data_IF_716860768863
#
_entry.id   IF_716860768863
#
_cell.length_a   1.000
_cell.length_b   1.000
_cell.length_c   1.000
_cell.angle_alpha   90.00
_cell.angle_beta   90.00
_cell.angle_gamma   90.00
#
_symmetry.space_group_name_H-M   'P 1'
#
loop_
_entity.id
_entity.type
_entity.pdbx_description
1 polymer ?
#
# COMPACT_ATOMS: atom_id res chain seq x y z
N UNK A 1 -31.37 12.59 -40.82
CA UNK A 1 -30.36 12.98 -40.33
C UNK A 1 -29.15 12.26 -39.58
N UNK A 2 -27.67 12.57 -40.69
CA UNK A 2 -26.68 11.52 -40.27
C UNK A 2 -25.84 12.10 -38.86
N UNK A 3 -25.49 11.14 -38.54
CA UNK A 3 -24.52 11.29 -37.29
C UNK A 3 -23.25 11.30 -37.56
N UNK A 4 -22.38 12.27 -37.93
CA UNK A 4 -21.07 12.53 -37.83
C UNK A 4 -20.46 11.98 -36.42
N UNK A 5 -20.10 11.28 -36.46
CA UNK A 5 -18.89 10.43 -35.64
C UNK A 5 -17.61 11.22 -35.69
N UNK A 6 -17.56 12.05 -34.76
CA UNK A 6 -16.20 12.98 -34.81
C UNK A 6 -14.67 12.26 -34.68
N UNK A 7 -14.68 11.56 -35.37
CA UNK A 7 -13.01 10.67 -35.06
C UNK A 7 -12.14 11.66 -34.92
N UNK A 8 -11.71 11.75 -33.87
CA UNK A 8 -10.42 12.94 -33.93
C UNK A 8 -8.83 12.26 -34.28
N UNK A 9 -8.26 12.71 -35.31
CA UNK A 9 -7.08 11.55 -36.15
C UNK A 9 -6.19 12.14 -34.80
N UNK A 10 -4.81 11.20 -34.48
CA UNK A 10 -3.72 11.55 -33.65
C UNK A 10 -3.41 12.54 -33.40
N UNK A 11 -2.76 13.06 -34.34
CA UNK A 11 -2.61 14.72 -34.62
C UNK A 11 -3.29 15.43 -33.60
N UNK A 12 -4.24 15.47 -34.37
CA UNK A 12 -5.76 16.59 -33.37
C UNK A 12 -5.46 16.24 -31.92
N UNK A 13 -5.33 15.15 -31.74
CA UNK A 13 -5.21 14.53 -30.31
C UNK A 13 -4.29 14.95 -29.43
N UNK A 14 -2.85 14.72 -30.18
CA UNK A 14 -1.37 14.98 -29.82
C UNK A 14 -1.34 16.48 -29.54
N UNK A 15 -2.38 17.53 -30.33
CA UNK A 15 -2.15 19.30 -30.73
C UNK A 15 -3.11 19.61 -29.52
N UNK A 16 -4.22 18.74 -28.98
CA UNK A 16 -5.17 19.37 -28.04
C UNK A 16 -4.77 19.02 -26.65
N UNK A 17 -4.03 17.43 -26.27
CA UNK A 17 -3.17 16.94 -25.70
C UNK A 17 -1.99 17.71 -25.05
N UNK A 18 -1.25 18.90 -26.19
CA UNK A 18 -0.46 19.68 -25.85
C UNK A 18 -0.62 20.44 -25.40
N UNK A 19 -2.15 21.67 -25.42
CA UNK A 19 -2.57 22.52 -25.63
C UNK A 19 -3.14 22.18 -23.99
N UNK A 20 -3.51 21.46 -24.05
CA UNK A 20 -3.95 21.09 -22.22
C UNK A 20 -3.07 21.20 -21.15
N UNK A 21 -2.17 20.36 -21.73
CA UNK A 21 -0.93 20.06 -20.99
C UNK A 21 -0.17 21.42 -20.78
N UNK A 22 -0.26 22.22 -21.96
CA UNK A 22 0.27 23.41 -22.06
C UNK A 22 -0.13 24.50 -21.00
N UNK A 23 -1.54 24.43 -21.15
CA UNK A 23 -2.15 25.18 -19.90
C UNK A 23 -2.23 24.85 -18.52
N UNK A 24 -1.67 23.21 -18.20
CA UNK A 24 -1.32 23.18 -16.32
C UNK A 24 -0.16 23.50 -16.83
N UNK A 25 0.74 23.23 -17.76
CA UNK A 25 2.54 23.51 -17.18
C UNK A 25 2.41 25.10 -17.09
N UNK A 26 1.89 26.08 -17.35
CA UNK A 26 2.34 27.36 -17.07
C UNK A 26 1.94 27.39 -15.63
N UNK A 27 0.63 26.74 -14.89
CA UNK A 27 0.31 27.05 -13.63
C UNK A 27 1.72 26.25 -12.43
N UNK A 28 2.89 25.33 -13.17
CA UNK A 28 3.62 24.54 -12.48
C UNK A 28 5.10 25.40 -11.95
N UNK A 29 5.02 26.75 -12.63
CA UNK A 29 5.99 27.94 -12.16
C UNK A 29 6.45 27.67 -10.65
N UNK A 30 6.67 26.64 -9.79
CA UNK A 30 7.22 27.16 -8.12
C UNK A 30 5.95 26.95 -7.43
N UNK A 31 4.68 26.59 -7.37
CA UNK A 31 4.23 26.35 -6.57
C UNK A 31 3.32 25.27 -6.78
N UNK A 32 3.54 24.26 -6.29
CA UNK A 32 3.06 22.83 -6.55
C UNK A 32 1.34 22.96 -6.48
N UNK A 33 1.27 21.73 -7.62
CA UNK A 33 0.00 21.45 -8.13
C UNK A 33 -1.23 21.53 -7.16
N UNK A 34 -0.71 21.33 -5.94
CA UNK A 34 -1.91 21.16 -4.66
C UNK A 34 -2.89 22.41 -4.63
N UNK A 35 -2.22 23.60 -4.71
CA UNK A 35 -2.33 24.97 -4.37
C UNK A 35 -3.73 25.74 -5.07
N UNK A 36 -3.64 25.58 -6.40
CA UNK A 36 -4.63 25.82 -7.48
C UNK A 36 -5.64 24.98 -7.87
N UNK A 37 -5.86 23.62 -7.13
CA UNK A 37 -6.71 22.85 -7.61
C UNK A 37 -7.26 22.72 -5.91
N UNK A 38 -7.16 23.22 -5.11
CA UNK A 38 -7.33 23.67 -3.52
C UNK A 38 -8.27 24.72 -3.55
N UNK A 39 -7.96 25.85 -4.22
CA UNK A 39 -8.40 27.22 -4.48
C UNK A 39 -9.50 26.85 -5.49
N UNK A 40 -9.61 26.01 -6.67
CA UNK A 40 -10.56 26.16 -7.71
C UNK A 40 -11.92 25.22 -7.37
N UNK A 41 -11.95 24.31 -6.35
CA UNK A 41 -13.36 23.51 -6.31
C UNK A 41 -14.15 24.08 -4.95
N UNK A 42 -15.16 24.29 -5.71
CA UNK A 42 -16.47 24.97 -5.32
C UNK A 42 -17.21 23.76 -4.84
N UNK A 43 -16.88 22.49 -4.53
CA UNK A 43 -17.30 21.48 -4.20
C UNK A 43 -17.54 20.98 -2.89
N UNK A 44 -17.95 20.24 -2.20
CA UNK A 44 -17.58 20.06 -0.53
C UNK A 44 -16.56 19.00 -0.62
N UNK A 45 -15.32 19.32 0.28
CA UNK A 45 -13.96 18.72 -0.11
C UNK A 45 -14.19 17.75 1.07
N UNK A 46 -14.08 16.62 0.30
CA UNK A 46 -13.70 15.48 1.49
C UNK A 46 -12.64 16.03 2.64
N UNK A 47 -12.86 15.36 3.88
CA UNK A 47 -11.77 15.77 4.84
C UNK A 47 -11.93 14.52 5.96
N UNK A 48 -10.40 13.86 6.40
CA UNK A 48 -10.14 13.03 7.20
C UNK A 48 -9.10 13.01 8.16
N UNK A 49 -9.00 12.95 9.09
CA UNK A 49 -8.15 12.66 9.94
C UNK A 49 -6.86 12.13 8.94
N UNK A 50 -7.08 10.30 9.07
CA UNK A 50 -5.95 9.85 8.63
C UNK A 50 -6.23 9.69 6.56
N UNK A 51 -5.90 9.79 6.17
CA UNK A 51 -5.96 8.97 4.67
C UNK A 51 -4.75 7.73 4.46
N UNK A 52 -4.74 6.61 4.28
CA UNK A 52 -4.11 5.58 3.97
C UNK A 52 -4.15 5.01 2.36
N UNK A 53 -3.02 5.46 1.86
CA UNK A 53 -2.96 5.17 0.53
C UNK A 53 -2.28 3.65 -0.08
N UNK A 54 -3.54 2.88 -0.35
CA UNK A 54 -3.30 1.57 -0.72
C UNK A 54 -3.64 0.16 0.13
N UNK A 55 -4.47 -0.35 -0.08
CA UNK A 55 -5.17 -1.57 0.92
C UNK A 55 -4.93 -2.76 0.49
N UNK A 56 -3.31 -2.64 0.35
CA UNK A 56 -2.80 -4.14 0.91
C UNK A 56 -2.61 -4.60 2.66
N UNK A 57 -1.62 -5.70 2.93
CA UNK A 57 -1.52 -6.01 4.39
C UNK A 57 -1.17 -5.08 5.30
N UNK A 58 -0.14 -4.01 4.49
CA UNK A 58 0.06 -3.20 5.41
C UNK A 58 -0.87 -1.87 5.40
N UNK A 59 -1.63 -1.35 4.57
CA UNK A 59 -2.66 -0.16 4.76
C UNK A 59 -3.32 -0.60 5.63
N UNK A 60 -4.43 -1.83 5.21
CA UNK A 60 -5.32 -2.34 6.40
C UNK A 60 -5.25 -2.40 7.30
N UNK A 61 -3.25 -2.79 7.83
CA UNK A 61 -2.93 -2.83 9.55
C UNK A 61 -3.08 -1.63 9.90
N UNK A 62 -2.30 -0.35 8.90
CA UNK A 62 -2.25 0.38 9.42
C UNK A 62 -3.61 1.43 9.83
N UNK A 63 -4.44 1.23 8.74
CA UNK A 63 -6.19 1.48 9.21
C UNK A 63 -6.94 1.22 10.25
N UNK A 64 -6.44 -0.35 10.89
CA UNK A 64 -6.94 -0.75 11.99
C UNK A 64 -6.14 -0.50 13.39
N UNK A 65 -5.22 -0.38 13.18
CA UNK A 65 -4.27 0.23 14.28
C UNK A 65 -4.28 2.00 14.72
N UNK A 66 -4.78 2.74 13.31
CA UNK A 66 -5.36 4.15 13.46
C UNK A 66 -6.63 3.68 14.41
N UNK A 67 -7.60 3.22 13.93
CA UNK A 67 -8.56 2.82 14.70
C UNK A 67 -8.83 2.32 16.27
N UNK A 68 -7.90 1.52 16.23
CA UNK A 68 -7.45 1.04 17.64
C UNK A 68 -7.14 2.20 18.69
N UNK A 69 -6.17 3.23 18.28
CA UNK A 69 -5.79 3.92 18.91
C UNK A 69 -6.45 5.31 18.59
N UNK A 70 -7.27 5.74 17.92
CA UNK A 70 -8.14 6.94 18.27
C UNK A 70 -9.68 5.93 17.39
N UNK A 71 -11.04 6.05 17.89
CA UNK A 71 -12.13 4.78 17.57
C UNK A 71 -12.66 6.31 17.07
N UNK A 72 -12.59 7.14 17.16
CA UNK A 72 -13.27 8.54 16.29
C UNK A 72 -12.59 9.19 15.40
N UNK A 73 -11.25 8.65 15.11
CA UNK A 73 -10.41 9.33 14.17
C UNK A 73 -11.49 9.11 12.81
N UNK A 74 -11.58 9.89 12.09
CA UNK A 74 -12.32 10.17 10.44
C UNK A 74 -10.75 9.20 9.60
N UNK A 75 -11.03 7.86 9.03
CA UNK A 75 -10.07 7.18 8.24
C UNK A 75 -11.01 6.80 7.46
N UNK A 76 -10.04 6.98 6.11
CA UNK A 76 -10.27 6.38 4.92
C UNK A 76 -8.85 6.08 4.47
N UNK A 77 -9.11 4.74 3.61
CA UNK A 77 -8.36 3.77 2.84
C UNK A 77 -8.57 4.23 1.57
N UNK A 78 -7.50 4.45 0.73
CA UNK A 78 -7.78 5.06 -0.92
C UNK A 78 -7.26 3.63 -1.81
N UNK A 79 -8.04 2.87 -2.62
CA UNK A 79 -7.73 1.97 -3.10
C UNK A 79 -7.50 1.80 -4.87
N UNK A 80 -6.78 1.14 -5.66
CA UNK A 80 -7.09 1.70 -7.29
C UNK A 80 -8.16 0.47 -7.69
N UNK A 81 -8.35 -0.80 -6.57
CA UNK A 81 -9.27 -1.51 -7.10
C UNK A 81 -10.32 -2.63 -5.94
N UNK A 82 -10.36 -3.36 -5.96
CA UNK A 82 -10.98 -3.63 -4.67
C UNK A 82 -9.98 -4.55 -3.58
N UNK A 83 -9.84 -3.91 -2.26
CA UNK A 83 -9.24 -4.32 -1.57
C UNK A 83 -8.71 -5.65 -1.28
N UNK A 84 -9.73 -6.31 -1.69
CA UNK A 84 -8.67 -7.58 -1.75
C UNK A 84 -8.16 -8.17 -2.44
N UNK A 85 -7.65 -7.11 -3.62
CA UNK A 85 -6.79 -7.80 -4.89
C UNK A 85 -5.63 -6.74 -5.35
N UNK A 86 -4.52 -7.42 -4.31
CA UNK A 86 -3.65 -7.09 -3.63
C UNK A 86 -2.10 -7.92 -3.63
N UNK A 87 -1.09 -7.47 -3.83
CA UNK A 87 0.23 -8.10 -4.17
C UNK A 87 0.12 -9.07 -2.36
N UNK A 88 -0.63 -8.44 -1.49
CA UNK A 88 -0.47 -9.30 0.00
C UNK A 88 -1.93 -10.67 -0.49
N UNK A 89 -2.55 -10.63 -1.18
CA UNK A 89 -3.55 -11.37 -1.11
C UNK A 89 -2.93 -12.84 -1.87
N UNK A 90 -2.14 -13.10 -2.32
CA UNK A 90 -0.70 -13.54 -3.55
C UNK A 90 0.33 -13.98 -2.54
N UNK A 91 -0.13 -14.05 -1.46
CA UNK A 91 1.56 -14.76 -0.26
C UNK A 91 0.50 -16.14 -0.58
N UNK A 92 1.27 -17.15 -0.29
CA UNK A 92 1.16 -18.68 -0.17
C UNK A 92 1.73 -19.33 1.02
N UNK A 93 2.59 -18.91 1.36
CA UNK A 93 3.76 -19.01 1.94
C UNK A 93 3.92 -19.27 3.26
N UNK A 94 3.64 -18.01 3.82
CA UNK A 94 3.19 -17.93 5.20
C UNK A 94 4.11 -16.12 5.76
N UNK A 95 3.66 -16.33 7.31
CA UNK A 95 4.85 -15.22 7.81
C UNK A 95 6.11 -16.13 8.58
N UNK A 96 6.70 -15.42 8.46
CA UNK A 96 7.96 -15.84 9.35
C UNK A 96 7.83 -15.01 10.41
N UNK A 97 7.98 -15.29 11.89
CA UNK A 97 8.12 -14.87 13.52
C UNK A 97 8.57 -15.56 14.10
N UNK A 98 9.32 -15.26 15.10
CA UNK A 98 9.43 -16.00 16.24
C UNK A 98 7.94 -15.98 17.36
N UNK A 99 7.44 -16.95 17.25
CA UNK A 99 6.48 -17.40 18.75
C UNK A 99 6.75 -18.43 19.50
N UNK A 100 8.01 -19.22 19.35
CA UNK A 100 8.32 -20.33 20.37
C UNK A 100 9.76 -20.13 20.04
N UNK A 101 10.07 -20.19 21.27
CA UNK A 101 11.88 -19.85 21.83
C UNK A 101 11.96 -20.84 22.66
N UNK A 102 11.30 -21.97 22.45
CA UNK A 102 11.58 -23.41 22.87
C UNK A 102 12.38 -24.32 22.12
N UNK A 103 12.11 -23.91 21.02
CA UNK A 103 13.01 -24.72 20.31
C UNK A 103 14.16 -24.13 19.35
N UNK A 104 14.97 -23.51 20.55
CA UNK A 104 16.33 -22.71 19.94
C UNK A 104 16.38 -21.71 19.27
N UNK A 105 15.21 -21.14 18.58
CA UNK A 105 14.68 -19.71 17.39
C UNK A 105 14.93 -18.70 18.40
N UNK A 106 15.29 -17.23 17.88
CA UNK A 106 15.22 -16.15 18.49
C UNK A 106 15.06 -14.94 17.42
N UNK A 107 15.13 -13.98 18.12
CA UNK A 107 14.81 -12.57 17.48
C UNK A 107 16.16 -12.29 15.93
N UNK A 108 17.56 -12.54 17.11
CA UNK A 108 18.72 -12.07 16.69
C UNK A 108 18.58 -13.19 15.25
N UNK A 109 18.63 -14.40 15.75
CA UNK A 109 19.02 -15.42 14.53
C UNK A 109 17.56 -15.39 13.39
N UNK A 110 16.51 -14.67 13.66
CA UNK A 110 15.84 -14.43 12.69
C UNK A 110 16.25 -13.26 11.93
N UNK A 111 16.84 -12.26 12.57
CA UNK A 111 17.20 -10.90 11.98
C UNK A 111 18.11 -11.43 11.25
N UNK A 112 19.54 -12.08 11.62
CA UNK A 112 20.70 -12.97 10.73
C UNK A 112 20.33 -13.69 9.10
N UNK A 113 19.15 -14.54 9.81
CA UNK A 113 18.60 -15.00 8.40
C UNK A 113 18.25 -14.05 7.28
N UNK A 114 17.50 -13.69 7.54
CA UNK A 114 17.02 -12.18 7.20
C UNK A 114 17.85 -11.07 5.92
N UNK A 115 19.16 -10.64 7.34
CA UNK A 115 20.16 -9.99 6.73
C UNK A 115 21.03 -10.74 5.59
N UNK A 116 21.17 -11.98 5.74
CA UNK A 116 21.84 -13.23 5.08
C UNK A 116 21.04 -13.32 3.65
N UNK A 117 19.46 -13.39 3.64
CA UNK A 117 18.89 -12.98 2.71
C UNK A 117 18.77 -11.99 1.73
N UNK A 118 19.07 -11.00 2.51
CA UNK A 118 19.75 -9.49 1.43
C UNK A 118 21.17 -9.36 1.33
N UNK A 119 21.63 -10.16 1.22
CA UNK A 119 23.32 -10.63 1.22
C UNK A 119 23.70 -9.16 1.63
N UNK A 120 22.87 -9.14 2.49
CA UNK A 120 24.06 -7.87 4.03
C UNK A 120 23.90 -6.43 3.68
N UNK A 121 23.19 -6.31 2.76
CA UNK A 121 22.52 -4.95 1.74
C UNK A 121 21.75 -4.14 2.68
N UNK A 122 21.25 -5.01 3.75
CA UNK A 122 19.77 -4.45 4.25
C UNK A 122 20.27 -3.32 5.66
N UNK A 123 19.18 -3.03 5.77
CA UNK A 123 19.24 -1.99 6.81
C UNK A 123 19.18 -2.78 8.05
N UNK A 124 20.43 -3.39 9.17
CA UNK A 124 20.23 -4.13 9.91
C UNK A 124 19.34 -3.61 11.22
N UNK A 125 19.48 -2.86 11.74
CA UNK A 125 18.89 -2.37 12.78
C UNK A 125 17.72 -2.10 12.53
N UNK A 126 16.61 -1.53 11.26
CA UNK A 126 15.70 -1.58 10.79
C UNK A 126 15.35 -3.23 10.57
N UNK A 127 15.73 -3.88 10.32
CA UNK A 127 15.51 -6.39 10.35
C UNK A 127 15.64 -6.11 11.32
N UNK A 128 16.37 -6.22 12.27
CA UNK A 128 16.01 -6.55 13.76
C UNK A 128 14.63 -5.94 14.81
N UNK A 129 14.47 -4.91 14.20
CA UNK A 129 13.20 -4.34 15.14
C UNK A 129 11.99 -5.24 14.20
N UNK A 130 12.11 -4.95 13.17
CA UNK A 130 10.88 -6.07 12.22
C UNK A 130 10.73 -7.50 12.09
N UNK A 131 12.00 -8.17 13.28
CA UNK A 131 11.87 -9.60 13.35
C UNK A 131 11.43 -9.42 14.76
N UNK A 132 11.61 -8.49 15.49
CA UNK A 132 11.17 -8.66 17.38
C UNK A 132 9.76 -8.01 17.36
N UNK A 133 9.12 -7.49 15.94
CA UNK A 133 7.76 -7.18 16.23
C UNK A 133 6.84 -8.03 15.16
N UNK A 134 7.58 -9.04 14.87
CA UNK A 134 6.88 -10.16 13.74
C UNK A 134 6.05 -11.22 14.10
N UNK A 135 6.76 -11.49 15.44
CA UNK A 135 6.28 -12.77 16.35
C UNK A 135 4.62 -12.07 16.79
N UNK A 136 4.84 -10.42 17.54
CA UNK A 136 3.56 -9.92 18.00
C UNK A 136 2.37 -9.53 17.02
N UNK A 137 2.95 -9.66 15.56
CA UNK A 137 2.16 -9.29 14.66
C UNK A 137 1.35 -10.16 14.25
N UNK A 138 1.66 -11.68 14.27
CA UNK A 138 1.04 -13.12 14.28
C UNK A 138 -0.21 -13.32 15.00
N UNK A 139 0.57 -12.76 16.11
CA UNK A 139 -0.28 -12.85 17.71
C UNK A 139 -1.39 -12.20 17.69
N UNK A 140 -1.32 -10.65 17.30
CA UNK A 140 -2.57 -9.83 16.90
C UNK A 140 -3.53 -10.58 15.98
N UNK A 141 -3.07 -10.68 14.43
CA UNK A 141 -3.53 -11.58 13.89
C UNK A 141 -4.43 -12.79 13.97
N UNK A 142 -3.91 -13.25 15.13
CA UNK A 142 -4.85 -14.65 15.60
C UNK A 142 -5.82 -13.93 16.44
N UNK A 143 -5.61 -13.03 17.54
CA UNK A 143 -6.29 -12.53 18.19
C UNK A 143 -7.52 -11.87 17.39
N UNK A 144 -7.45 -11.42 15.79
CA UNK A 144 -8.34 -10.73 14.87
C UNK A 144 -9.19 -12.07 14.72
N UNK A 145 -8.71 -13.05 14.51
CA UNK A 145 -9.63 -14.51 14.36
C UNK A 145 -9.26 -14.74 13.37
N UNK A 146 -7.76 -13.93 12.79
CA UNK A 146 -7.29 -15.34 11.61
C UNK A 146 -6.87 -16.72 11.94
N UNK A 147 -7.83 -17.24 10.52
CA UNK A 147 -7.46 -19.10 10.59
C UNK A 147 -6.34 -19.37 10.45
N UNK A 148 -5.33 -19.17 11.24
CA UNK A 148 -3.93 -20.06 11.23
C UNK A 148 -3.82 -21.99 11.13
N UNK A 149 -3.25 -22.38 10.20
CA UNK A 149 -3.13 -23.84 10.69
C UNK A 149 -3.19 -23.79 12.16
N UNK A 150 -3.85 -24.67 12.56
CA UNK A 150 -3.17 -25.44 14.16
C UNK A 150 -2.63 -26.42 13.98
N UNK A 151 -1.22 -26.94 15.15
CA UNK A 151 -1.13 -27.88 15.77
C UNK A 151 -1.97 -29.05 16.30
N UNK A 152 -2.25 -30.42 17.44
CA UNK A 152 -2.38 -30.78 17.86
C UNK A 152 -3.17 -30.15 19.39
N UNK A 153 -2.02 -29.25 19.84
CA UNK A 153 -2.25 -28.13 21.15
C UNK A 153 -3.31 -27.09 20.70
N UNK A 154 -3.54 -27.04 19.41
CA UNK A 154 -4.24 -25.54 19.28
C UNK A 154 -3.22 -24.31 18.90
N UNK A 155 -2.12 -24.51 19.09
CA UNK A 155 -1.25 -23.31 18.77
C UNK A 155 -0.97 -22.62 17.14
N UNK A 156 -0.37 -21.96 16.82
CA UNK A 156 -0.04 -21.59 15.60
C UNK A 156 0.88 -22.54 15.03
N UNK A 157 0.58 -23.36 13.79
CA UNK A 157 1.58 -24.34 13.28
C UNK A 157 2.10 -23.49 12.39
N UNK A 158 3.89 -24.22 12.76
CA UNK A 158 4.92 -23.28 11.84
C UNK A 158 5.49 -24.49 10.79
N UNK A 159 5.93 -23.86 9.48
CA UNK A 159 6.52 -24.74 8.83
C UNK A 159 8.27 -24.07 8.38
N UNK A 160 9.32 -24.71 7.85
CA UNK A 160 10.33 -24.37 7.40
C UNK A 160 9.86 -23.45 6.40
N UNK A 161 10.51 -21.84 6.11
CA UNK A 161 10.68 -21.26 4.90
C UNK A 161 11.93 -21.04 4.21
N UNK A 162 12.09 -20.78 2.85
CA UNK A 162 13.28 -21.06 2.49
C UNK A 162 13.99 -20.00 2.73
N UNK A 163 15.72 -20.37 2.92
CA UNK A 163 16.39 -19.10 3.32
C UNK A 163 16.88 -19.68 5.25
N UNK A 164 15.41 -19.70 5.51
CA UNK A 164 15.24 -19.91 7.02
C UNK A 164 15.72 -21.53 7.88
N UNK A 165 17.18 -20.69 9.19
CA UNK A 165 17.51 -21.67 9.89
C UNK A 165 16.59 -22.24 10.83
N UNK A 166 15.40 -21.82 11.18
CA UNK A 166 14.34 -22.18 11.96
C UNK A 166 13.38 -22.43 11.42
N UNK A 167 12.14 -23.28 12.13
CA UNK A 167 10.37 -23.59 11.35
C UNK A 167 10.07 -22.01 12.15
N UNK A 168 9.73 -21.39 11.59
CA UNK A 168 9.24 -20.19 11.97
C UNK A 168 7.82 -19.53 11.13
N UNK A 169 7.78 -20.09 9.88
CA UNK A 169 6.94 -19.38 9.47
C UNK A 169 5.47 -20.25 9.27
N UNK A 170 4.85 -18.96 9.99
CA UNK A 170 3.29 -19.53 10.12
C UNK A 170 2.06 -18.94 9.35
N UNK A 171 1.44 -20.22 9.17
CA UNK A 171 0.69 -20.32 7.99
C UNK A 171 -1.00 -20.74 7.85
N UNK A 172 -1.69 -20.42 6.84
CA UNK A 172 -2.86 -20.69 6.41
C UNK A 172 -3.22 -21.37 5.76
N UNK A 173 -2.89 -22.88 5.74
CA UNK A 173 -2.44 -23.48 4.01
C UNK A 173 -2.03 -23.10 3.28
N UNK A 174 -2.79 -23.07 2.06
CA UNK A 174 -1.51 -22.49 0.35
C UNK A 174 -2.17 -20.62 0.44
N UNK A 175 -3.00 -20.45 1.31
CA UNK A 175 -3.39 -19.31 1.22
C UNK A 175 -3.26 -17.66 2.08
N UNK A 176 -2.00 -17.61 3.04
CA UNK A 176 -2.00 -17.37 3.99
C UNK A 176 -2.23 -15.73 4.02
N UNK A 177 -2.08 -15.49 2.76
CA UNK A 177 -2.08 -13.84 2.84
C UNK A 177 -3.52 -13.51 2.24
N UNK A 178 -3.93 -14.31 1.03
CA UNK A 178 -5.32 -13.92 1.16
C UNK A 178 -6.39 -14.10 2.44
N UNK A 179 -5.91 -15.02 3.04
CA UNK A 179 -6.71 -15.10 4.73
C UNK A 179 -6.29 -13.68 5.51
N UNK A 180 -5.10 -13.48 5.30
CA UNK A 180 -4.66 -11.73 6.24
C UNK A 180 -5.86 -10.51 5.35
N UNK A 181 -5.35 -10.34 3.99
CA UNK A 181 -6.42 -9.58 3.61
C UNK A 181 -8.01 -9.44 3.92
N UNK A 182 -8.75 -10.84 3.77
CA UNK A 182 -10.04 -10.60 4.09
C UNK A 182 -10.32 -10.61 5.66
N UNK A 183 -8.76 -11.06 6.96
CA UNK A 183 -9.58 -10.64 8.36
C UNK A 183 -9.35 -9.09 8.34
N UNK A 184 -8.08 -8.38 7.60
CA UNK A 184 -7.90 -7.05 8.08
C UNK A 184 -8.67 -6.31 7.71
N UNK A 185 -9.47 -6.99 6.44
CA UNK A 185 -10.30 -6.12 5.53
C UNK A 185 -11.64 -6.13 6.30
N UNK A 186 -12.20 -7.01 6.89
CA UNK A 186 -13.29 -7.56 7.66
C UNK A 186 -13.23 -6.63 8.60
N UNK A 187 -12.06 -6.75 9.61
CA UNK A 187 -12.09 -5.69 10.58
C UNK A 187 -12.11 -4.62 10.51
N UNK A 188 -10.99 -3.46 9.23
CA UNK A 188 -11.26 -2.31 9.19
C UNK A 188 -12.79 -1.62 8.93
N UNK A 189 -13.25 -2.48 7.96
CA UNK A 189 -15.12 -1.88 8.48
C UNK A 189 -16.13 -2.26 9.45
N UNK A 190 -15.31 -3.52 10.06
CA UNK A 190 -16.31 -3.32 11.34
C UNK A 190 -15.98 -2.39 12.60
N UNK A 191 -15.03 -1.96 12.19
CA UNK A 191 -14.34 -0.51 12.81
C UNK A 191 -14.66 1.02 12.03
N UNK A 192 -15.65 0.84 11.09
CA UNK A 192 -16.40 2.05 10.36
C UNK A 192 -15.00 2.69 9.09
N UNK A 193 -13.79 2.08 9.17
CA UNK A 193 -13.66 2.32 8.11
C UNK A 193 -13.30 2.75 6.51
N UNK A 194 -13.33 3.99 6.09
CA UNK A 194 -13.75 4.78 5.15
C UNK A 194 -13.27 3.86 3.94
N UNK A 195 -13.84 3.59 2.42
CA UNK A 195 -12.86 3.27 1.34
C UNK A 195 -13.52 4.30 0.29
N UNK A 196 -12.20 4.33 -0.60
CA UNK A 196 -12.49 5.06 -1.49
C UNK A 196 -11.84 4.21 -2.62
N UNK A 197 -12.40 3.07 -3.29
CA UNK A 197 -12.15 2.21 -4.42
C UNK A 197 -12.22 3.00 -5.69
N UNK A 198 -11.14 2.06 -6.62
CA UNK A 198 -11.06 2.76 -7.92
C UNK A 198 -10.55 3.82 -8.04
N UNK A 199 -9.97 4.50 -6.84
CA UNK A 199 -9.46 5.56 -7.02
C UNK A 199 -7.77 5.35 -6.92
N UNK A 200 -6.93 6.10 -8.42
CA UNK A 200 -6.10 6.39 -7.84
C UNK A 200 -4.80 7.62 -7.49
N UNK A 201 -4.19 7.61 -6.51
CA UNK A 201 -3.45 9.08 -6.16
C UNK A 201 -2.91 9.45 -7.32
N UNK A 202 -2.85 10.54 -7.73
CA UNK A 202 -2.42 11.11 -8.38
C UNK A 202 -0.99 12.42 -7.87
N UNK A 203 -1.19 13.02 -6.50
CA UNK A 203 -0.13 13.93 -6.10
C UNK A 203 -0.96 13.82 -4.50
N UNK A 204 0.40 14.51 -3.92
CA UNK A 204 0.62 14.85 -2.48
C UNK A 204 0.09 16.61 -2.12
N UNK A 205 -0.83 16.84 -1.90
CA UNK A 205 -0.87 18.61 -1.57
C UNK A 205 -0.14 18.86 -0.57
N UNK A 206 0.37 20.22 -0.67
CA UNK A 206 1.78 20.85 0.45
C UNK A 206 1.52 21.94 0.21
N UNK A 207 1.34 23.20 1.09
CA UNK A 207 1.02 24.30 1.25
C UNK A 207 2.02 25.18 2.40
N UNK A 208 2.97 25.69 2.17
CA UNK A 208 3.83 26.05 3.19
C UNK A 208 4.55 25.10 3.55
N UNK A 209 5.25 23.74 2.72
CA UNK A 209 5.77 22.86 3.42
C UNK A 209 4.99 21.79 4.44
N UNK A 210 3.49 21.90 4.65
CA UNK A 210 2.98 21.30 5.35
C UNK A 210 1.78 20.32 3.99
N UNK A 211 1.57 19.03 4.82
CA UNK A 211 0.64 18.84 4.06
C UNK A 211 -0.73 19.53 4.39
N UNK A 212 -1.26 19.25 3.82
CA UNK A 212 -2.66 19.50 2.83
C UNK A 212 -3.80 18.51 2.61
N UNK A 213 -3.31 17.38 2.00
CA UNK A 213 -4.28 16.53 1.59
C UNK A 213 -3.70 16.05 0.69
N UNK A 214 -4.31 15.06 -0.33
CA UNK A 214 -3.71 14.29 -1.80
C UNK A 214 -4.84 14.78 -2.66
N UNK A 215 -4.28 14.47 -3.86
CA UNK A 215 -5.24 14.69 -5.44
C UNK A 215 -5.29 12.73 -5.44
N UNK A 216 -6.73 13.31 -6.06
CA UNK A 216 -6.80 11.72 -6.46
C UNK A 216 -7.57 11.69 -7.49
N UNK A 217 -7.66 10.68 -8.62
CA UNK A 217 -8.43 10.22 -9.82
C UNK A 217 -9.37 9.25 -9.78
N UNK A 218 -10.30 9.53 -9.97
CA UNK A 218 -11.09 8.30 -9.92
C UNK A 218 -10.98 7.67 -11.53
N UNK A 219 -10.64 6.23 -10.94
CA UNK A 219 -10.52 5.43 -12.49
C UNK A 219 -11.71 5.37 -13.48
N UNK A 220 -12.65 5.17 -12.63
CA UNK A 220 -13.91 4.71 -14.02
C UNK A 220 -14.69 5.99 -14.37
N UNK A 221 -14.35 7.10 -14.05
CA UNK A 221 -15.50 8.43 -14.54
C UNK A 221 -13.54 9.07 -15.10
N UNK A 222 -12.83 9.02 -14.41
CA UNK A 222 -11.65 10.25 -14.96
C UNK A 222 -12.09 11.69 -14.05
N UNK A 223 -12.67 11.83 -12.83
CA UNK A 223 -12.72 13.04 -12.31
C UNK A 223 -11.79 12.77 -11.15
N UNK A 224 -11.04 14.11 -11.05
CA UNK A 224 -9.47 14.27 -10.46
C UNK A 224 -10.67 15.16 -9.19
N UNK A 225 -10.05 14.68 -7.87
CA UNK A 225 -10.51 14.96 -7.24
C UNK A 225 -9.74 15.72 -5.57
N UNK A 226 -9.41 16.75 -5.37
CA UNK A 226 -9.25 16.44 -3.90
C UNK A 226 -9.70 16.48 -2.50
N UNK A 227 -8.49 15.66 -1.65
CA UNK A 227 -9.60 15.36 -0.52
C UNK A 227 -8.34 15.63 0.49
N UNK A 228 -8.93 16.70 1.80
CA UNK A 228 -8.19 16.96 2.83
C UNK A 228 -7.98 16.01 3.57
N UNK A 229 -6.33 15.79 3.94
CA UNK A 229 -6.03 14.75 5.36
C UNK A 229 -5.18 15.44 6.34
N UNK A 230 -5.04 15.57 7.60
CA UNK A 230 -4.30 15.85 8.55
C UNK A 230 -2.67 14.92 8.72
N UNK A 231 -2.92 13.33 8.11
CA UNK A 231 -1.89 12.61 8.17
C UNK A 231 -1.91 11.54 6.50
N UNK A 232 -1.11 11.71 5.68
CA UNK A 232 -0.91 10.23 4.34
C UNK A 232 -0.11 9.38 4.82
N UNK A 233 -0.58 7.78 5.42
CA UNK A 233 0.04 6.86 5.37
C UNK A 233 0.11 6.48 3.96
N UNK A 234 1.68 6.29 3.19
CA UNK A 234 1.88 5.40 1.98
C UNK A 234 2.29 3.97 2.34
N UNK A 235 1.28 3.23 1.95
CA UNK A 235 1.21 2.03 1.67
C UNK A 235 0.73 1.24 0.53
N UNK A 236 1.21 2.06 -0.72
CA UNK A 236 0.63 1.75 -2.26
C UNK A 236 1.71 0.68 -2.70
N UNK A 237 2.38 -0.13 -2.02
CA UNK A 237 3.34 -1.14 -2.36
C UNK A 237 4.40 -0.93 -3.52
N UNK A 238 4.48 -1.76 -4.16
CA UNK A 238 5.86 -1.31 -5.16
C UNK A 238 5.31 -0.89 -6.61
N UNK A 239 6.33 -1.43 -7.34
CA UNK A 239 6.22 -0.72 -9.01
C UNK A 239 6.79 -1.68 -10.29
N UNK A 240 6.75 -3.24 -9.91
CA UNK A 240 7.18 -4.39 -10.58
C UNK A 240 6.46 -4.55 -11.84
N UNK A 241 5.11 -3.71 -12.03
CA UNK A 241 4.64 -3.62 -13.14
C UNK A 241 5.20 -2.31 -14.05
N UNK A 242 6.06 -2.17 -13.57
CA UNK A 242 6.90 -1.29 -14.72
C UNK A 242 7.48 -2.49 -16.13
N UNK A 243 8.54 -3.52 -15.37
CA UNK A 243 8.31 -4.54 -16.19
C UNK A 243 7.54 -5.70 -17.00
N UNK A 244 5.78 -4.62 -17.50
CA UNK A 244 5.11 -5.24 -18.06
C UNK A 244 4.91 -6.91 -17.59
N UNK A 245 5.29 -7.67 -18.78
CA UNK A 245 5.13 -9.17 -18.87
C UNK A 245 5.84 -10.27 -18.46
N UNK A 246 6.55 -9.14 -17.35
CA UNK A 246 8.25 -9.91 -16.39
C UNK A 246 7.75 -9.94 -15.15
N UNK A 247 6.17 -9.60 -14.71
CA UNK A 247 6.48 -9.76 -13.23
C UNK A 247 5.34 -10.45 -12.80
N UNK A 248 5.13 -10.99 -11.90
CA UNK A 248 4.27 -11.77 -11.65
C UNK A 248 2.76 -10.98 -10.35
N UNK A 249 3.40 -9.53 -10.08
CA UNK A 249 2.97 -9.14 -9.08
C UNK A 249 1.63 -8.29 -9.91
N UNK A 250 0.83 -8.13 -8.97
CA UNK A 250 -0.97 -7.82 -9.38
C UNK A 250 -0.47 -6.22 -10.34
N UNK A 251 -1.91 -6.67 -10.92
CA UNK A 251 -1.94 -4.95 -12.25
C UNK A 251 -1.74 -3.73 -11.23
N UNK A 252 -2.08 -3.84 -9.91
CA UNK A 252 -1.99 -2.01 -9.16
C UNK A 252 -0.87 -1.82 -8.98
N UNK A 253 0.60 -2.91 -9.02
CA UNK A 253 1.66 -2.30 -8.31
C UNK A 253 2.58 -1.51 -9.65
N UNK A 254 2.11 -0.37 -9.62
CA UNK A 254 2.34 0.36 -11.05
C UNK A 254 3.85 1.42 -10.65
N UNK A 255 3.86 1.47 -9.37
CA UNK A 255 4.43 2.80 -8.77
C UNK A 255 4.26 4.29 -8.50
N UNK A 256 2.45 4.37 -9.17
CA UNK A 256 2.37 5.98 -8.64
C UNK A 256 2.25 6.27 -7.41
N UNK A 257 1.88 5.63 -6.14
CA UNK A 257 2.22 5.65 -4.92
C UNK A 257 3.89 6.82 -4.89
N UNK A 258 4.85 5.45 -4.69
CA UNK A 258 6.05 6.22 -4.88
C UNK A 258 6.37 7.09 -5.73
N UNK A 259 6.35 7.61 -6.77
CA UNK A 259 6.44 8.25 -7.86
C UNK A 259 5.68 9.52 -6.56
N UNK A 260 4.08 9.81 -6.66
CA UNK A 260 3.56 10.61 -5.90
C UNK A 260 4.59 11.26 -4.84
N UNK A 261 4.87 10.12 -4.01
CA UNK A 261 5.69 10.64 -2.57
C UNK A 261 6.78 10.95 -3.40
N UNK A 262 7.63 10.66 -4.08
CA UNK A 262 8.81 11.75 -4.72
C UNK A 262 8.51 12.91 -4.65
N UNK A 263 7.80 13.35 -5.63
CA UNK A 263 6.94 14.30 -6.42
C UNK A 263 6.90 15.48 -4.75
N UNK A 264 6.66 15.02 -3.86
CA UNK A 264 6.32 15.86 -2.63
C UNK A 264 7.49 15.62 -2.15
N UNK A 265 8.84 15.97 -2.29
CA UNK A 265 9.94 15.60 -1.86
C UNK A 265 10.45 14.36 -0.33
N UNK A 266 9.44 13.49 -0.32
CA UNK A 266 9.93 12.11 0.41
C UNK A 266 11.24 11.79 -0.58
N UNK A 267 12.46 11.37 -0.21
CA UNK A 267 13.62 10.21 -0.53
C UNK A 267 12.90 8.97 -0.49
N UNK A 268 13.66 8.10 -1.74
CA UNK A 268 13.21 6.57 -2.14
C UNK A 268 14.61 6.47 -1.70
N UNK A 269 14.56 4.97 -0.88
CA UNK A 269 15.41 4.09 -0.73
C UNK A 269 15.28 2.84 -1.66
N UNK A 270 16.71 2.60 -1.72
CA UNK A 270 16.83 1.26 -2.38
C UNK A 270 15.75 0.98 -3.87
N UNK A 271 15.67 2.51 -4.56
CA UNK A 271 14.80 1.55 -5.78
C UNK A 271 15.55 0.68 -6.69
N UNK A 272 16.31 0.59 -7.15
CA UNK A 272 16.88 -0.72 -7.82
C UNK A 272 16.79 -1.77 -7.46
N UNK A 273 16.71 -2.23 -5.98
CA UNK A 273 16.22 -3.70 -5.00
C UNK A 273 15.20 -3.90 -5.75
N UNK A 274 14.77 -4.42 -7.24
CA UNK A 274 13.29 -5.31 -7.39
C UNK A 274 13.94 -6.57 -6.79
N UNK A 275 12.73 -7.65 -6.49
CA UNK A 275 13.00 -8.89 -6.08
C UNK A 275 12.78 -9.70 -7.55
N UNK A 276 13.22 -10.67 -8.10
CA UNK A 276 12.67 -11.55 -9.17
C UNK A 276 12.48 -12.90 -8.26
N UNK A 277 11.34 -13.29 -8.22
CA UNK A 277 10.87 -14.55 -7.88
C UNK A 277 11.01 -15.81 -8.80
N UNK A 278 11.81 -16.80 -8.81
CA UNK A 278 11.72 -17.57 -10.48
C UNK A 278 10.40 -18.43 -9.58
#
# INVERSE_FOLDING_TARGET
MSEKKLFMNRRTFIKASVVTAGALTFTFGLGGFGSSLWAANNKPMLDFDIIVIGSGGAGLRAAVSAMEANPKARICVVAKTMPTRCATAMAEGGINGVIDFSKGDSYDLHAFDTVKGGDYLVDQDAVLDFCEEAGRTIHALDYLGMPFSRDDAGAPKARYAGGASKVRCIYSADKTGHIVIQTLFAEALTRGVKFLMDYQLLDIGKSNGALEGVVLRNIRTGEIMPVRAKAVIMASGGYSRVYWNRSSTPYVATGDGPAAALRAGVPMKDPEMTQFHP
#
